data_IF_317028531173
#
_entry.id   IF_317028531173
#
_cell.length_a   1.000
_cell.length_b   1.000
_cell.length_c   1.000
_cell.angle_alpha   90.00
_cell.angle_beta   90.00
_cell.angle_gamma   90.00
#
_symmetry.space_group_name_H-M   'P 1'
#
loop_
_entity.id
_entity.type
_entity.pdbx_description
1 polymer ?
#
# COMPACT_ATOMS: atom_id res chain seq x y z
N UNK A 1 -15.55 -39.71 39.99
CA UNK A 1 -15.29 -39.05 40.41
C UNK A 1 -13.68 -38.31 40.86
N UNK A 2 -13.90 -36.98 41.02
CA UNK A 2 -12.64 -36.29 40.85
C UNK A 2 -12.23 -35.50 39.41
N UNK A 3 -12.14 -34.71 38.95
CA UNK A 3 -12.31 -33.10 39.29
C UNK A 3 -11.34 -32.58 39.89
N UNK A 4 -10.60 -32.09 38.78
CA UNK A 4 -9.29 -30.75 38.92
C UNK A 4 -9.04 -30.68 37.51
N UNK A 5 -8.42 -29.45 37.49
CA UNK A 5 -8.61 -27.93 37.35
C UNK A 5 -7.69 -27.08 37.02
N UNK A 6 -8.16 -26.03 36.47
CA UNK A 6 -7.80 -25.23 35.41
C UNK A 6 -6.52 -24.25 35.79
N UNK A 7 -5.46 -24.04 35.39
CA UNK A 7 -4.30 -22.97 35.94
C UNK A 7 -4.28 -22.04 34.80
N UNK A 8 -4.86 -21.13 34.86
CA UNK A 8 -4.47 -19.90 34.03
C UNK A 8 -2.94 -19.24 34.34
N UNK A 9 -1.61 -19.40 34.19
CA UNK A 9 -1.04 -18.05 34.38
C UNK A 9 -1.16 -16.75 34.15
N UNK A 10 -1.51 -16.25 34.57
CA UNK A 10 -1.45 -14.78 34.81
C UNK A 10 0.28 -14.39 35.22
N UNK A 11 0.77 -13.83 34.34
CA UNK A 11 1.49 -12.54 34.05
C UNK A 11 1.59 -11.52 35.09
N UNK A 12 2.90 -10.71 36.02
CA UNK A 12 2.28 -9.69 36.99
C UNK A 12 2.50 -8.21 36.06
N UNK A 13 1.49 -7.76 36.74
CA UNK A 13 1.76 -6.13 36.12
C UNK A 13 3.00 -5.47 37.35
N UNK A 14 3.71 -4.71 36.23
CA UNK A 14 5.22 -3.93 36.39
C UNK A 14 4.00 -2.78 37.34
N UNK A 15 3.89 -2.39 38.24
CA UNK A 15 3.54 -1.18 39.00
C UNK A 15 5.05 0.04 38.70
N UNK A 16 4.57 0.90 37.97
CA UNK A 16 5.72 1.68 37.40
C UNK A 16 5.72 3.19 38.77
N UNK A 17 5.92 3.34 39.67
CA UNK A 17 6.76 4.22 41.04
C UNK A 17 6.86 5.18 40.25
N UNK A 18 6.55 6.46 40.41
CA UNK A 18 6.62 7.63 40.10
C UNK A 18 7.65 8.24 40.98
N UNK A 19 8.73 8.83 40.38
CA UNK A 19 9.72 9.51 41.33
C UNK A 19 9.42 11.31 40.89
N UNK A 20 9.90 12.11 42.33
CA UNK A 20 9.75 13.21 42.28
C UNK A 20 10.42 14.58 41.39
N UNK A 21 9.98 15.27 40.58
CA UNK A 21 11.16 16.22 40.09
C UNK A 21 11.67 16.58 40.82
N UNK A 22 13.01 17.35 40.35
CA UNK A 22 13.57 18.05 40.94
C UNK A 22 13.86 19.23 39.96
N UNK A 23 13.93 20.45 40.17
CA UNK A 23 14.09 21.84 38.86
C UNK A 23 15.21 22.02 38.79
N UNK A 24 15.60 21.85 37.24
CA UNK A 24 16.90 22.62 37.31
C UNK A 24 16.99 23.30 35.63
N UNK A 25 17.35 24.90 35.53
CA UNK A 25 17.33 25.56 34.33
C UNK A 25 16.67 25.43 33.01
N UNK A 26 16.38 26.96 32.90
CA UNK A 26 15.56 28.12 31.89
C UNK A 26 16.68 27.04 30.43
N UNK A 27 15.89 26.48 30.10
CA UNK A 27 16.32 26.28 28.16
C UNK A 27 14.86 27.08 27.22
N UNK A 28 15.46 28.36 26.83
CA UNK A 28 15.12 28.97 25.80
C UNK A 28 14.63 28.14 25.22
N UNK A 29 13.11 27.69 25.03
CA UNK A 29 12.70 27.59 23.54
C UNK A 29 12.95 27.84 22.08
N UNK A 30 13.73 27.24 21.33
CA UNK A 30 14.03 27.82 20.07
C UNK A 30 13.15 27.05 19.05
N UNK A 31 11.75 28.18 19.11
CA UNK A 31 10.65 27.41 18.15
C UNK A 31 11.20 27.00 16.76
N UNK A 32 11.10 25.65 17.01
CA UNK A 32 11.31 25.44 15.24
C UNK A 32 10.51 25.45 14.75
N UNK A 33 10.90 26.09 13.78
CA UNK A 33 9.32 26.38 13.10
C UNK A 33 8.94 24.98 12.06
N UNK A 34 7.73 24.38 12.21
CA UNK A 34 7.06 23.69 11.60
C UNK A 34 7.52 24.26 10.11
N UNK A 35 8.00 23.32 9.27
CA UNK A 35 7.75 23.11 7.90
C UNK A 35 6.23 23.98 6.91
N UNK A 36 6.00 24.88 6.82
CA UNK A 36 4.47 25.48 6.79
C UNK A 36 4.80 24.54 4.73
N UNK A 37 4.01 23.65 4.95
CA UNK A 37 3.50 23.31 3.76
C UNK A 37 2.49 24.61 3.19
N UNK A 38 2.83 24.88 2.31
CA UNK A 38 2.25 25.32 1.24
C UNK A 38 1.04 24.75 0.23
N UNK A 39 0.25 25.76 -0.06
CA UNK A 39 -0.64 25.17 -1.36
C UNK A 39 0.10 24.50 -2.32
N UNK A 40 0.51 23.17 -2.05
CA UNK A 40 0.98 22.32 -3.90
C UNK A 40 -0.04 23.03 -4.82
N UNK A 41 0.81 24.18 -5.35
CA UNK A 41 0.38 24.49 -6.99
C UNK A 41 0.31 22.84 -7.67
N UNK A 42 -0.93 22.28 -7.30
CA UNK A 42 -0.55 20.77 -8.46
C UNK A 42 -1.18 21.42 -9.60
N UNK A 43 -0.48 20.83 -10.60
CA UNK A 43 -0.29 21.16 -12.00
C UNK A 43 -1.10 19.62 -11.90
N UNK A 44 -2.18 19.69 -12.81
CA UNK A 44 -2.48 17.75 -12.84
C UNK A 44 -1.58 16.93 -13.25
N UNK A 45 -1.52 16.06 -12.61
CA UNK A 45 0.02 14.75 -12.57
C UNK A 45 -0.56 13.96 -13.47
N UNK A 46 -0.13 14.00 -14.14
CA UNK A 46 0.22 12.77 -15.39
C UNK A 46 0.08 11.50 -14.64
N UNK A 47 -0.65 10.78 -14.10
CA UNK A 47 -0.52 9.17 -14.12
C UNK A 47 0.30 8.02 -14.17
N UNK A 48 0.31 8.38 -15.54
CA UNK A 48 1.14 7.63 -16.59
C UNK A 48 2.53 7.81 -15.86
N UNK A 49 2.96 9.35 -16.29
CA UNK A 49 4.10 9.75 -15.58
C UNK A 49 4.82 9.69 -14.26
N UNK A 50 3.63 9.44 -13.32
CA UNK A 50 3.96 9.44 -12.20
C UNK A 50 4.37 7.79 -11.99
N UNK A 51 3.54 7.08 -12.23
CA UNK A 51 3.58 5.65 -12.32
C UNK A 51 5.35 5.00 -12.59
N UNK A 52 5.20 5.66 -13.73
CA UNK A 52 6.72 5.60 -14.22
C UNK A 52 7.65 5.65 -13.14
N UNK A 53 7.90 6.82 -12.40
CA UNK A 53 8.85 7.88 -12.02
C UNK A 53 8.66 6.70 -10.66
N UNK A 54 7.53 6.22 -10.16
CA UNK A 54 7.88 5.37 -9.12
C UNK A 54 8.41 3.93 -9.72
N UNK A 55 8.13 3.33 -11.02
CA UNK A 55 8.56 2.35 -11.28
C UNK A 55 10.51 2.58 -11.29
N UNK A 56 10.76 3.86 -12.02
CA UNK A 56 11.97 4.01 -11.87
C UNK A 56 12.59 4.29 -10.22
N UNK A 57 11.91 4.49 -9.28
CA UNK A 57 12.39 4.20 -8.04
C UNK A 57 12.50 3.08 -7.15
N UNK A 58 11.84 1.97 -7.98
CA UNK A 58 11.91 0.63 -7.46
C UNK A 58 12.99 0.17 -8.70
N UNK A 59 13.44 0.25 -9.49
CA UNK A 59 14.61 -0.11 -10.12
C UNK A 59 15.91 0.72 -9.82
N UNK A 60 16.21 1.99 -9.07
CA UNK A 60 17.30 2.38 -8.91
C UNK A 60 17.85 1.78 -7.27
N UNK A 61 15.80 1.16 -6.42
CA UNK A 61 16.48 0.21 -5.48
C UNK A 61 16.79 -1.06 -5.82
N UNK A 62 16.26 -1.70 -6.59
CA UNK A 62 16.64 -3.09 -6.66
C UNK A 62 17.85 -3.13 -7.12
N UNK A 63 18.89 -2.05 -7.62
CA UNK A 63 20.36 -2.12 -8.28
C UNK A 63 21.09 -2.10 -7.67
N UNK A 64 21.02 -1.16 -5.72
CA UNK A 64 21.51 -1.23 -4.50
C UNK A 64 22.52 -2.14 -4.08
N UNK A 65 23.20 -2.42 -3.47
CA UNK A 65 24.18 -3.35 -3.14
C UNK A 65 23.34 -3.84 -1.79
N UNK A 66 22.64 -3.58 -1.00
CA UNK A 66 21.88 -3.87 -0.39
C UNK A 66 20.54 -3.60 -0.31
N UNK A 67 19.40 -4.07 -1.16
CA UNK A 67 18.14 -3.60 -1.93
C UNK A 67 17.24 -3.81 -0.56
N UNK A 68 16.55 -2.86 -0.20
CA UNK A 68 15.50 -2.90 0.51
C UNK A 68 14.21 -4.48 0.24
N UNK A 69 14.04 -4.72 -1.00
CA UNK A 69 12.99 -5.25 -1.78
C UNK A 69 14.10 -5.52 -3.68
N UNK A 70 13.79 -6.25 -4.32
CA UNK A 70 13.49 -7.04 -5.18
C UNK A 70 12.37 -6.93 -6.57
N UNK A 71 12.97 -5.76 -7.35
CA UNK A 71 11.73 -5.79 -8.14
C UNK A 71 12.34 -5.99 -9.74
N UNK A 72 12.26 -7.56 -10.21
CA UNK A 72 12.61 -7.29 -11.82
C UNK A 72 12.24 -6.96 -13.05
N UNK A 73 11.29 -6.12 -12.98
CA UNK A 73 10.28 -5.81 -13.77
C UNK A 73 9.78 -4.06 -13.58
N UNK A 74 10.89 -3.73 -12.62
CA UNK A 74 10.83 -2.08 -12.42
C UNK A 74 11.33 -1.35 -13.55
N UNK A 75 12.76 -1.47 -13.77
CA UNK A 75 13.04 -1.08 -15.14
C UNK A 75 12.61 -1.23 -16.76
N UNK A 76 11.36 -1.82 -16.97
CA UNK A 76 11.18 -2.06 -18.65
C UNK A 76 9.98 -1.25 -18.26
N UNK A 77 9.14 -0.56 -16.75
CA UNK A 77 8.08 -0.01 -16.75
C UNK A 77 8.65 1.32 -16.56
N UNK A 78 9.72 2.22 -16.09
CA UNK A 78 10.50 2.99 -15.92
C UNK A 78 10.42 4.15 -16.76
N UNK A 79 10.33 5.47 -17.10
CA UNK A 79 10.11 6.22 -18.09
C UNK A 79 12.10 6.17 -18.68
N UNK A 80 12.54 5.65 -19.22
CA UNK A 80 13.99 6.21 -20.20
C UNK A 80 14.42 7.24 -20.50
N UNK A 81 13.55 8.63 -20.85
CA UNK A 81 13.86 9.63 -21.08
C UNK A 81 13.41 10.89 -19.97
N UNK A 82 13.08 10.46 -18.82
CA UNK A 82 12.94 11.17 -17.59
C UNK A 82 13.60 10.55 -16.27
N UNK A 83 15.03 10.94 -16.27
CA UNK A 83 16.14 9.99 -14.81
C UNK A 83 14.91 10.69 -13.60
N UNK A 84 14.92 9.65 -12.95
CA UNK A 84 14.19 9.48 -11.83
C UNK A 84 15.89 9.96 -11.05
N UNK A 85 15.38 11.22 -10.30
CA UNK A 85 16.08 11.92 -9.74
C UNK A 85 16.20 11.55 -8.00
N UNK A 86 17.30 10.56 -7.74
CA UNK A 86 17.99 10.28 -6.85
C UNK A 86 18.29 11.38 -6.16
N UNK A 87 17.23 11.77 -5.11
CA UNK A 87 17.00 13.17 -4.51
C UNK A 87 18.65 13.15 -3.69
N UNK A 88 19.93 12.58 -3.62
CA UNK A 88 21.08 12.94 -2.83
C UNK A 88 20.74 12.95 -1.39
N UNK A 89 20.16 12.25 -0.88
CA UNK A 89 20.07 11.78 0.86
C UNK A 89 20.25 10.97 1.13
N UNK A 90 21.68 10.50 1.53
CA UNK A 90 22.09 9.50 2.50
C UNK A 90 20.77 8.51 3.07
N UNK A 91 19.57 8.87 2.51
CA UNK A 91 18.25 7.96 3.28
C UNK A 91 17.54 7.37 2.05
N UNK A 92 16.87 6.14 2.65
CA UNK A 92 15.91 5.39 1.60
C UNK A 92 14.78 6.48 1.79
N UNK A 93 13.94 6.38 0.27
CA UNK A 93 13.22 7.56 0.73
C UNK A 93 11.86 6.44 1.23
N UNK A 94 10.96 7.04 1.13
CA UNK A 94 9.66 6.75 1.97
C UNK A 94 8.96 5.63 1.17
N UNK A 95 8.88 5.95 -0.10
CA UNK A 95 8.48 5.20 -1.46
C UNK A 95 9.04 3.41 -1.43
N UNK A 96 9.77 3.68 -1.21
CA UNK A 96 11.00 2.33 -1.03
C UNK A 96 10.72 1.90 0.43
N UNK A 97 10.55 2.25 1.37
CA UNK A 97 10.18 2.07 2.64
C UNK A 97 9.08 1.50 2.95
N UNK A 98 8.00 2.21 1.99
CA UNK A 98 6.61 2.07 2.26
C UNK A 98 5.99 0.52 1.27
N UNK A 99 6.84 0.48 -0.24
CA UNK A 99 6.95 -0.71 -0.74
C UNK A 99 7.45 -2.34 0.37
N UNK A 100 8.28 -2.39 0.68
CA UNK A 100 9.28 -2.92 1.73
C UNK A 100 8.09 -3.77 2.66
N UNK A 101 7.75 -2.51 3.19
CA UNK A 101 6.68 -2.59 4.10
C UNK A 101 5.39 -3.73 3.87
N UNK A 102 4.43 -3.19 2.63
CA UNK A 102 3.32 -3.56 1.79
C UNK A 102 3.85 -4.82 1.43
N UNK A 103 5.10 -5.07 1.00
CA UNK A 103 5.55 -6.76 0.63
C UNK A 103 5.30 -7.48 1.69
N UNK A 104 5.99 -7.52 2.80
CA UNK A 104 5.97 -7.93 3.87
C UNK A 104 5.50 -8.45 4.70
N UNK A 105 4.11 -7.28 4.99
CA UNK A 105 2.37 -7.30 5.55
C UNK A 105 1.82 -8.20 4.35
N UNK A 106 2.33 -7.99 2.89
CA UNK A 106 0.96 -9.08 2.37
C UNK A 106 1.38 -10.78 2.17
N UNK A 107 2.70 -10.95 2.73
CA UNK A 107 3.57 -12.27 2.50
C UNK A 107 2.92 -12.61 4.10
N UNK A 108 2.76 -12.10 5.09
CA UNK A 108 2.61 -12.63 6.57
C UNK A 108 1.13 -12.83 6.52
N UNK A 109 0.01 -11.84 5.84
CA UNK A 109 -1.17 -11.91 6.09
C UNK A 109 -1.47 -13.24 5.28
N UNK A 110 -1.05 -13.43 3.98
CA UNK A 110 -1.23 -14.52 3.32
C UNK A 110 -0.93 -16.18 3.99
N UNK A 111 0.41 -15.92 5.30
CA UNK A 111 0.99 -16.84 5.03
C UNK A 111 0.44 -17.91 6.77
N UNK A 112 -0.48 -16.30 7.71
CA UNK A 112 -1.33 -16.65 8.98
C UNK A 112 -2.61 -16.83 9.04
N UNK A 113 -2.79 -16.40 7.85
CA UNK A 113 -4.93 -17.08 7.91
C UNK A 113 -4.93 -18.91 8.01
N UNK A 114 -5.12 -18.89 9.64
CA UNK A 114 -5.31 -20.19 9.95
C UNK A 114 -6.60 -20.92 9.16
N UNK A 115 -7.65 -20.86 9.93
CA UNK A 115 -9.05 -22.39 9.21
C UNK A 115 -9.33 -21.32 8.08
N UNK A 116 -9.11 -20.34 7.66
CA UNK A 116 -10.01 -19.44 6.83
C UNK A 116 -8.49 -18.76 5.90
N UNK A 117 -7.90 -19.22 4.93
CA UNK A 117 -6.74 -18.80 4.35
C UNK A 117 -7.47 -17.37 3.31
N UNK A 118 -6.49 -16.55 3.52
CA UNK A 118 -5.94 -14.90 2.42
C UNK A 118 -5.73 -15.33 1.20
N UNK A 119 -7.11 -15.70 0.39
CA UNK A 119 -6.51 -15.98 -1.01
C UNK A 119 -7.04 -15.13 -2.08
N UNK A 120 -7.47 -13.81 -1.73
CA UNK A 120 -7.96 -12.58 -2.16
C UNK A 120 -7.03 -11.40 -1.79
N UNK A 121 -6.40 -11.24 -3.09
CA UNK A 121 -5.53 -9.53 -2.51
C UNK A 121 -6.03 -9.00 -3.76
N UNK A 122 -6.17 -7.59 -2.93
CA UNK A 122 -7.25 -6.48 -4.02
C UNK A 122 -5.67 -5.26 -3.83
N UNK A 123 -5.21 -5.30 -4.75
CA UNK A 123 -4.23 -4.35 -4.92
C UNK A 123 -4.74 -2.75 -5.63
N UNK A 124 -4.98 -1.95 -4.50
CA UNK A 124 -5.20 -0.76 -5.12
C UNK A 124 -4.13 0.39 -5.62
N UNK A 125 -4.16 0.29 -6.91
CA UNK A 125 -2.76 0.97 -7.32
C UNK A 125 -2.94 1.52 -8.40
N UNK A 126 -1.56 2.32 -8.86
CA UNK A 126 -1.18 3.53 -9.75
C UNK A 126 -1.29 2.49 -11.49
N UNK A 127 -1.89 1.32 -11.40
CA UNK A 127 -1.28 0.43 -12.55
C UNK A 127 -0.10 0.13 -13.14
N UNK A 128 0.87 0.44 -12.84
CA UNK A 128 2.35 -0.31 -12.22
C UNK A 128 2.67 -1.37 -11.81
N UNK A 129 1.85 -2.18 -10.65
CA UNK A 129 2.02 -2.69 -9.52
C UNK A 129 2.61 -4.32 -9.99
N UNK A 130 3.83 -4.45 -10.22
CA UNK A 130 4.48 -5.61 -9.91
C UNK A 130 4.76 -6.77 -9.01
N UNK A 131 3.80 -6.78 -7.82
CA UNK A 131 3.46 -7.69 -6.88
C UNK A 131 3.13 -9.36 -7.67
N UNK A 132 2.18 -9.06 -8.60
CA UNK A 132 1.72 -10.06 -9.06
C UNK A 132 2.50 -11.18 -9.46
N UNK A 133 3.38 -10.36 -9.93
CA UNK A 133 4.63 -11.12 -11.23
C UNK A 133 6.06 -11.82 -10.29
N UNK A 134 6.22 -10.69 -9.20
CA UNK A 134 7.34 -10.75 -8.49
C UNK A 134 7.26 -11.63 -6.75
N UNK A 135 6.19 -11.30 -5.87
CA UNK A 135 5.95 -12.17 -4.77
C UNK A 135 5.63 -13.28 -4.87
N UNK A 136 6.42 -14.46 -4.06
CA UNK A 136 5.63 -16.01 -4.09
C UNK A 136 4.44 -16.03 -3.82
N UNK A 137 3.54 -15.90 -3.86
CA UNK A 137 2.09 -15.94 -3.72
C UNK A 137 1.76 -17.48 -3.75
N UNK A 138 0.81 -17.60 -2.82
CA UNK A 138 1.04 -19.24 -2.44
C UNK A 138 -0.38 -19.81 -3.41
N UNK A 139 -0.50 -20.72 -3.91
CA UNK A 139 -1.57 -21.60 -4.96
C UNK A 139 -2.46 -21.42 -4.73
N UNK A 140 -3.84 -20.87 -5.46
CA UNK A 140 -4.87 -20.40 -5.40
C UNK A 140 -4.98 -18.91 -4.95
N UNK A 141 -3.96 -18.55 -4.94
CA UNK A 141 -4.14 -16.74 -4.63
C UNK A 141 -4.88 -16.18 -5.82
N UNK A 142 -5.38 -15.44 -5.86
CA UNK A 142 -6.14 -14.37 -6.75
C UNK A 142 -6.14 -12.95 -6.43
N UNK A 143 -4.93 -12.26 -7.07
CA UNK A 143 -4.80 -10.75 -7.41
C UNK A 143 -5.81 -9.96 -7.81
N UNK A 144 -6.34 -9.04 -7.54
CA UNK A 144 -7.23 -8.10 -8.43
C UNK A 144 -6.27 -6.77 -8.13
N UNK A 145 -5.94 -6.38 -9.46
CA UNK A 145 -5.18 -5.69 -9.54
C UNK A 145 -6.21 -4.16 -10.34
N UNK A 146 -6.75 -3.27 -8.98
CA UNK A 146 -7.68 -2.32 -9.68
C UNK A 146 -6.68 -1.25 -9.43
N UNK A 147 -7.03 -0.39 -10.76
CA UNK A 147 -6.02 0.79 -11.48
C UNK A 147 -7.16 1.02 -12.55
N UNK A 148 -6.04 2.42 -13.18
CA UNK A 148 -6.66 2.99 -14.40
C UNK A 148 -6.51 2.27 -15.30
N UNK A 149 -7.08 2.27 -16.40
CA UNK A 149 -6.79 1.08 -17.64
C UNK A 149 -5.76 1.82 -18.51
N UNK A 150 -5.46 2.86 -18.60
CA UNK A 150 -4.38 3.93 -19.08
C UNK A 150 -3.04 3.16 -18.73
N UNK A 151 -2.89 3.18 -17.75
CA UNK A 151 -1.51 3.12 -17.18
C UNK A 151 -1.49 1.29 -17.21
N UNK A 152 -2.20 0.74 -16.79
CA UNK A 152 -2.10 -0.83 -16.48
C UNK A 152 -1.68 -1.49 -18.20
N UNK A 153 -2.73 -1.16 -18.84
CA UNK A 153 -2.18 -1.35 -20.51
C UNK A 153 -0.94 -1.44 -20.92
N UNK A 154 -0.07 -0.13 -20.51
CA UNK A 154 1.21 0.40 -20.63
C UNK A 154 1.91 -0.76 -20.14
N UNK A 155 1.71 -1.09 -18.91
CA UNK A 155 2.43 -1.90 -17.78
C UNK A 155 2.73 -3.42 -18.54
N UNK A 156 1.27 -4.22 -18.91
CA UNK A 156 0.75 -5.24 -19.81
C UNK A 156 2.21 -5.34 -20.66
N UNK A 157 1.27 -4.27 -21.79
CA UNK A 157 2.85 -4.59 -22.78
C UNK A 157 4.00 -4.51 -22.98
N UNK A 158 4.70 -3.68 -21.14
CA UNK A 158 6.05 -4.19 -21.56
C UNK A 158 6.64 -4.92 -20.61
N UNK A 159 5.25 -5.59 -19.49
CA UNK A 159 6.10 -6.67 -19.15
C UNK A 159 5.72 -7.66 -20.06
N UNK A 160 4.76 -8.09 -21.04
CA UNK A 160 5.16 -9.03 -21.95
C UNK A 160 6.17 -8.69 -22.91
N UNK A 161 6.20 -7.88 -23.23
CA UNK A 161 7.91 -7.72 -23.96
C UNK A 161 9.04 -8.36 -23.12
N UNK A 162 9.06 -8.07 -21.61
CA UNK A 162 10.42 -8.91 -21.28
C UNK A 162 10.07 -10.42 -20.87
N UNK A 163 8.78 -11.28 -21.20
CA UNK A 163 8.77 -11.86 -20.69
C UNK A 163 8.56 -12.56 -19.30
N UNK A 164 7.45 -11.27 -18.54
CA UNK A 164 7.13 -11.41 -17.02
C UNK A 164 6.16 -12.50 -16.98
N UNK A 165 6.15 -13.27 -16.38
CA UNK A 165 4.66 -14.50 -15.99
C UNK A 165 4.69 -14.41 -14.20
N UNK A 166 3.49 -14.66 -14.15
CA UNK A 166 2.91 -14.87 -13.05
C UNK A 166 2.91 -16.33 -12.82
N UNK A 167 3.01 -16.67 -11.06
CA UNK A 167 3.81 -17.92 -11.16
C UNK A 167 2.72 -18.92 -11.71
N UNK A 168 2.33 -20.06 -11.26
CA UNK A 168 1.58 -20.90 -11.55
C UNK A 168 1.15 -21.10 -10.11
N UNK A 169 -0.66 -21.23 -10.36
CA UNK A 169 -1.38 -21.53 -9.43
C UNK A 169 -2.21 -20.04 -8.64
N UNK A 170 -0.97 -19.30 -8.99
CA UNK A 170 -1.73 -16.86 -8.77
C UNK A 170 -2.49 -17.10 -10.15
N UNK A 171 -3.60 -16.06 -9.59
CA UNK A 171 -4.52 -15.57 -10.81
C UNK A 171 -4.12 -14.27 -10.55
N UNK A 172 -4.02 -13.41 -11.73
CA UNK A 172 -4.19 -12.10 -11.79
C UNK A 172 -5.21 -11.12 -12.84
N UNK A 173 -6.08 -10.41 -12.17
CA UNK A 173 -7.50 -10.03 -12.56
C UNK A 173 -7.44 -8.47 -12.56
N UNK A 174 -7.28 -7.73 -13.99
CA UNK A 174 -7.52 -6.38 -13.76
C UNK A 174 -8.72 -5.79 -13.46
N UNK A 175 -9.17 -5.04 -12.63
CA UNK A 175 -10.49 -4.15 -12.74
C UNK A 175 -9.90 -2.87 -12.85
N UNK A 176 -10.37 -2.51 -14.46
CA UNK A 176 -10.54 -0.99 -14.75
C UNK A 176 -11.73 0.07 -13.49
N UNK A 177 -10.68 0.61 -12.83
CA UNK A 177 -11.09 1.88 -11.97
C UNK A 177 -10.54 3.25 -12.63
N UNK A 178 -11.41 3.73 -12.95
CA UNK A 178 -10.67 5.77 -13.57
C UNK A 178 -11.07 6.39 -12.06
N UNK A 179 -9.91 7.45 -11.94
CA UNK A 179 -9.79 8.48 -11.26
C UNK A 179 -10.39 9.74 -11.76
N UNK A 180 -10.88 10.06 -10.86
CA UNK A 180 -11.82 11.80 -11.40
C UNK A 180 -10.97 12.50 -12.08
N UNK A 181 -11.09 14.17 -12.57
CA UNK A 181 -10.57 15.13 -12.26
C UNK A 181 -9.58 15.22 -11.57
N UNK A 182 -10.08 15.41 -10.80
CA UNK A 182 -9.61 15.65 -8.92
C UNK A 182 -8.58 14.57 -8.62
N UNK A 183 -8.14 13.36 -9.33
CA UNK A 183 -7.30 12.43 -8.95
C UNK A 183 -7.94 11.41 -8.26
N UNK A 184 -9.17 11.55 -7.48
CA UNK A 184 -10.13 10.56 -6.76
C UNK A 184 -10.58 9.57 -7.25
N UNK A 185 -10.82 8.58 -6.31
CA UNK A 185 -11.24 7.30 -6.80
C UNK A 185 -12.97 7.39 -6.51
N UNK A 186 -13.73 6.74 -7.91
CA UNK A 186 -15.18 7.05 -7.67
C UNK A 186 -15.70 6.00 -7.31
N UNK A 187 -16.73 5.61 -6.21
CA UNK A 187 -17.46 4.37 -6.34
C UNK A 187 -18.22 3.52 -6.84
N UNK A 188 -18.64 4.38 -8.04
CA UNK A 188 -19.73 4.09 -8.87
C UNK A 188 -20.04 2.38 -9.33
N UNK A 189 -18.20 1.81 -9.80
CA UNK A 189 -18.42 0.79 -10.59
C UNK A 189 -17.27 -0.36 -9.42
N UNK A 190 -16.91 -0.06 -8.59
CA UNK A 190 -16.03 -1.26 -7.32
C UNK A 190 -16.55 -2.02 -7.46
N UNK A 191 -17.46 -2.16 -6.65
CA UNK A 191 -18.06 -3.21 -6.27
C UNK A 191 -18.55 -4.39 -7.39
N UNK A 192 -19.50 -3.66 -8.82
CA UNK A 192 -19.74 -4.49 -10.19
C UNK A 192 -18.57 -5.01 -10.40
N UNK A 193 -17.57 -4.25 -10.68
CA UNK A 193 -16.22 -4.99 -11.44
C UNK A 193 -15.67 -5.92 -10.56
N UNK A 194 -15.52 -5.33 -9.45
CA UNK A 194 -14.70 -6.63 -8.69
C UNK A 194 -15.02 -8.19 -8.65
N UNK A 195 -16.72 -7.91 -8.23
CA UNK A 195 -17.59 -9.37 -8.26
C UNK A 195 -17.57 -9.53 -10.05
N UNK A 196 -17.36 -9.05 -10.58
CA UNK A 196 -17.55 -9.54 -12.02
C UNK A 196 -16.33 -10.51 -12.42
N UNK A 197 -15.27 -9.71 -11.92
CA UNK A 197 -13.97 -10.72 -12.07
C UNK A 197 -13.81 -11.86 -11.41
N UNK A 198 -14.84 -12.18 -10.77
CA UNK A 198 -14.46 -13.52 -9.14
C UNK A 198 -14.29 -12.84 -8.23
N UNK A 199 -14.11 -11.54 -7.04
CA UNK A 199 -14.19 -11.23 -6.41
C UNK A 199 -15.23 -12.08 -5.38
N UNK A 200 -15.54 -12.42 -4.18
CA UNK A 200 -16.32 -12.82 -3.60
C UNK A 200 -16.09 -12.50 -2.06
N UNK A 201 -16.96 -11.26 -1.67
CA UNK A 201 -17.34 -10.41 -0.45
C UNK A 201 -17.99 -11.80 0.83
N UNK A 202 -17.98 -13.38 0.59
CA UNK A 202 -18.07 -14.20 1.76
C UNK A 202 -16.70 -14.93 2.06
N UNK A 203 -15.36 -14.24 1.62
CA UNK A 203 -14.37 -14.74 1.42
C UNK A 203 -13.20 -13.68 2.31
N UNK A 204 -12.63 -14.24 3.23
CA UNK A 204 -11.70 -12.88 3.84
C UNK A 204 -10.45 -12.35 2.75
N UNK A 205 -10.34 -11.49 2.85
CA UNK A 205 -9.84 -10.55 1.84
C UNK A 205 -8.18 -10.05 2.04
N UNK A 206 -7.41 -9.49 1.57
CA UNK A 206 -6.68 -8.25 1.86
C UNK A 206 -6.06 -7.53 0.86
N UNK A 207 -6.33 -6.22 1.54
CA UNK A 207 -6.24 -4.82 0.66
C UNK A 207 -5.07 -4.00 0.79
N UNK A 208 -4.52 -3.67 0.14
CA UNK A 208 -3.33 -3.15 -0.01
C UNK A 208 -3.49 -1.38 -1.21
N UNK A 209 -2.86 -0.56 -0.42
CA UNK A 209 -2.86 0.64 -1.31
C UNK A 209 -1.85 1.23 -1.54
N UNK A 210 -1.12 1.90 -2.34
CA UNK A 210 -0.08 2.48 -2.64
C UNK A 210 -0.13 3.08 -4.18
N UNK A 211 0.63 4.43 -3.98
CA UNK A 211 0.90 4.91 -5.43
C UNK A 211 -0.39 5.84 -5.44
N UNK A 212 -0.83 5.85 -4.72
CA UNK A 212 -2.20 6.91 -4.63
C UNK A 212 -1.76 8.56 -4.12
N UNK A 213 -0.83 9.13 -5.02
CA UNK A 213 -0.57 10.67 -4.61
C UNK A 213 -1.42 11.92 -4.76
N UNK A 214 -2.68 11.88 -5.68
CA UNK A 214 -3.50 12.16 -5.56
C UNK A 214 -4.80 12.35 -4.73
N UNK A 215 -4.01 11.28 -4.01
CA UNK A 215 -5.66 11.19 -2.86
C UNK A 215 -6.41 12.01 -2.00
N UNK A 216 -7.15 12.44 -2.05
CA UNK A 216 -7.80 13.37 -1.11
C UNK A 216 -8.45 12.68 0.27
N UNK A 217 -8.74 13.39 1.40
CA UNK A 217 -9.89 13.16 2.59
C UNK A 217 -10.84 12.02 1.71
N UNK A 218 -11.48 12.89 0.74
CA UNK A 218 -13.18 12.24 0.50
C UNK A 218 -12.68 11.29 -0.54
N UNK A 219 -11.42 11.17 -1.66
CA UNK A 219 -11.14 9.97 -2.14
C UNK A 219 -10.78 8.44 -1.02
N UNK A 220 -10.67 8.97 0.05
CA UNK A 220 -9.72 8.01 1.00
C UNK A 220 -11.04 7.55 1.57
N UNK A 221 -12.09 8.60 1.72
CA UNK A 221 -13.46 7.79 2.16
C UNK A 221 -14.01 6.91 1.53
N UNK A 222 -14.22 7.35 0.62
CA UNK A 222 -14.69 6.49 -0.92
C UNK A 222 -14.35 5.32 -0.68
N UNK A 223 -12.30 5.04 -0.41
CA UNK A 223 -11.75 3.68 -0.60
C UNK A 223 -12.34 2.62 0.66
N UNK A 224 -12.02 3.63 1.69
CA UNK A 224 -12.89 3.08 3.18
C UNK A 224 -14.25 2.84 3.27
N UNK A 225 -14.84 2.96 2.27
CA UNK A 225 -16.64 2.49 2.38
C UNK A 225 -16.60 1.38 1.55
N UNK A 226 -15.81 1.65 0.39
CA UNK A 226 -15.51 0.28 -0.31
C UNK A 226 -15.12 -0.99 0.36
N UNK A 227 -14.56 -0.84 0.85
CA UNK A 227 -13.55 -1.91 1.41
C UNK A 227 -14.23 -1.92 2.63
N UNK A 228 -15.39 -1.81 3.34
CA UNK A 228 -15.79 -2.07 4.54
C UNK A 228 -17.59 -2.69 3.99
N UNK A 229 -17.74 -2.31 2.71
CA UNK A 229 -19.10 -2.61 1.95
C UNK A 229 -18.45 -4.27 1.54
N UNK A 230 -17.43 -4.66 1.05
CA UNK A 230 -16.74 -5.57 0.25
C UNK A 230 -16.16 -6.51 0.87
N UNK A 231 -15.57 -6.33 2.46
CA UNK A 231 -14.44 -6.87 2.85
C UNK A 231 -15.48 -8.05 4.06
N UNK A 232 -15.28 -9.01 4.02
CA UNK A 232 -15.97 -9.73 5.38
C UNK A 232 -14.58 -9.76 6.71
N UNK A 233 -15.61 -10.11 7.63
CA UNK A 233 -14.85 -10.35 8.96
C UNK A 233 -13.04 -11.52 8.61
N UNK A 234 -12.27 -10.71 9.54
CA UNK A 234 -11.06 -10.92 9.08
C UNK A 234 -10.39 -10.61 7.95
N UNK A 235 -10.47 -10.08 7.55
CA UNK A 235 -10.01 -9.06 6.48
C UNK A 235 -9.15 -7.94 6.76
N UNK A 236 -7.55 -7.72 6.07
CA UNK A 236 -6.80 -6.80 6.22
C UNK A 236 -6.66 -5.50 5.14
N UNK A 237 -6.66 -4.44 5.55
CA UNK A 237 -6.05 -3.37 5.06
C UNK A 237 -5.07 -2.99 5.63
N UNK A 238 -4.35 -2.46 4.55
CA UNK A 238 -2.84 -2.24 4.62
C UNK A 238 -2.09 -1.21 3.51
N UNK A 239 -1.58 0.06 3.83
CA UNK A 239 -0.96 0.65 2.76
C UNK A 239 -0.33 1.88 3.05
N UNK A 240 0.00 2.58 2.27
CA UNK A 240 0.50 4.05 2.52
C UNK A 240 -0.06 5.22 2.23
N UNK A 241 -0.21 5.97 3.18
CA UNK A 241 -0.59 7.41 3.18
C UNK A 241 -0.35 8.55 3.36
N UNK A 242 -0.19 9.93 2.65
CA UNK A 242 0.42 10.86 2.85
C UNK A 242 -0.11 11.77 3.69
N UNK A 243 0.82 12.44 4.51
CA UNK A 243 0.29 13.30 5.78
C UNK A 243 -1.44 14.59 5.20
N UNK A 244 -0.49 15.08 3.54
CA UNK A 244 -1.15 15.89 2.58
C UNK A 244 -2.51 15.75 2.54
N UNK A 245 -3.52 14.08 2.75
CA UNK A 245 -4.12 13.64 2.32
C UNK A 245 -5.28 14.07 3.51
N UNK A 246 -4.98 14.07 4.89
CA UNK A 246 -5.61 14.40 6.01
C UNK A 246 -6.03 16.08 6.23
N UNK A 247 -4.67 16.84 5.53
CA UNK A 247 -4.63 18.19 6.52
C UNK A 247 -5.46 18.80 6.82
N UNK A 248 -6.39 18.69 6.05
CA UNK A 248 -7.57 19.51 5.93
C UNK A 248 -8.52 19.56 6.96
N UNK A 249 -8.47 19.27 7.83
CA UNK A 249 -9.12 18.58 9.00
C UNK A 249 -8.80 18.09 10.25
N UNK A 250 -8.10 18.36 11.27
CA UNK A 250 -7.37 17.57 12.27
C UNK A 250 -8.47 16.99 13.23
N UNK A 251 -9.56 17.33 13.10
CA UNK A 251 -10.71 17.11 13.80
C UNK A 251 -11.20 16.00 13.54
N UNK A 252 -11.33 15.42 12.32
CA UNK A 252 -12.18 14.07 12.07
C UNK A 252 -11.47 12.59 12.32
N UNK A 253 -11.30 12.41 13.30
CA UNK A 253 -10.37 11.47 14.36
C UNK A 253 -11.37 11.26 15.69
#
# INVERSE_FOLDING_TARGET
MASASFLTKSLPHRAITCLPRTPTSSHTRRRFASPRCGPADQAPVNLLTAAQERAGRRAIESSREEPLFHDPYAACLADVEQPVVDAGGDGVGYYELATRFIDEELMEAVASGGDAPLRQVVLLTDGMDTRPYRLPWPSATTVFDVSPSATHNVAVERLEAVGARIRRGCMLRHVSVELSEDGDWTDESWERNLVSVGYHGTRPSIWAMQGLQTLTAEGLKVILRCVSTLAMKDSVFLGELRCSAISDNPQVF
#
